data_IF_844767150390
#
_entry.id   IF_844767150390
#
_cell.length_a   1.000
_cell.length_b   1.000
_cell.length_c   1.000
_cell.angle_alpha   90.00
_cell.angle_beta   90.00
_cell.angle_gamma   90.00
#
_symmetry.space_group_name_H-M   'P 1'
#
loop_
_entity.id
_entity.type
_entity.pdbx_description
1 polymer ?
#
# COMPACT_ATOMS: atom_id res chain seq x y z
N UNK A 1 25.55 -18.91 -23.79
CA UNK A 1 23.81 -19.38 -23.44
C UNK A 1 23.14 -18.02 -24.47
N UNK A 2 22.78 -18.54 -25.50
CA UNK A 2 22.19 -17.28 -25.98
C UNK A 2 20.92 -16.90 -25.79
N UNK A 3 20.86 -15.54 -25.09
CA UNK A 3 19.16 -15.46 -25.15
C UNK A 3 17.87 -15.25 -26.28
N UNK A 4 18.47 -16.34 -26.72
CA UNK A 4 17.56 -16.43 -27.73
C UNK A 4 16.10 -17.00 -27.00
N UNK A 5 14.99 -16.37 -27.20
CA UNK A 5 13.88 -16.82 -26.37
C UNK A 5 12.84 -15.96 -25.47
N UNK A 6 13.87 -15.31 -25.08
CA UNK A 6 13.33 -13.59 -24.35
C UNK A 6 12.82 -12.63 -25.31
N UNK A 7 11.45 -12.73 -25.19
CA UNK A 7 10.52 -11.44 -26.20
C UNK A 7 10.86 -10.01 -25.41
N UNK A 8 12.24 -9.38 -25.58
CA UNK A 8 12.44 -8.12 -24.58
C UNK A 8 11.21 -7.39 -24.59
N UNK A 9 9.79 -7.66 -25.54
CA UNK A 9 8.71 -7.04 -25.48
C UNK A 9 7.86 -7.29 -24.38
N UNK A 10 7.71 -8.36 -24.29
CA UNK A 10 7.13 -9.17 -23.38
C UNK A 10 7.27 -8.22 -22.22
N UNK A 11 5.46 -8.16 -21.69
CA UNK A 11 5.01 -7.27 -20.37
C UNK A 11 5.80 -8.24 -19.34
N UNK A 12 6.44 -8.02 -18.32
CA UNK A 12 7.04 -8.24 -16.65
C UNK A 12 5.26 -8.92 -16.42
N UNK A 13 5.23 -9.96 -15.25
CA UNK A 13 4.49 -10.84 -14.74
C UNK A 13 3.19 -10.94 -15.34
N UNK A 14 3.03 -11.17 -16.91
CA UNK A 14 2.63 -11.95 -17.60
C UNK A 14 3.00 -13.40 -17.88
N UNK A 15 1.64 -14.21 -18.10
CA UNK A 15 2.03 -15.76 -17.82
C UNK A 15 3.07 -16.05 -19.16
N UNK A 16 3.16 -15.40 -20.52
CA UNK A 16 4.07 -15.47 -21.60
C UNK A 16 5.82 -15.10 -20.97
N UNK A 17 5.25 -14.00 -20.27
CA UNK A 17 6.95 -13.56 -19.67
C UNK A 17 6.93 -14.90 -19.06
N UNK A 18 6.47 -15.27 -17.84
CA UNK A 18 6.56 -16.14 -17.01
C UNK A 18 7.28 -17.34 -17.44
N UNK A 19 6.75 -17.98 -18.21
CA UNK A 19 6.86 -18.90 -19.31
C UNK A 19 8.48 -18.88 -19.90
N UNK A 20 8.82 -17.64 -20.64
CA UNK A 20 9.59 -17.16 -21.21
C UNK A 20 11.19 -17.46 -20.20
N UNK A 21 10.96 -16.58 -19.03
CA UNK A 21 12.06 -16.21 -17.83
C UNK A 21 11.88 -17.91 -16.98
N UNK A 22 11.36 -18.80 -16.91
CA UNK A 22 11.26 -20.15 -16.35
C UNK A 22 11.82 -20.87 -17.57
N UNK A 23 11.62 -20.97 -19.19
CA UNK A 23 12.59 -21.47 -19.49
C UNK A 23 14.09 -21.60 -19.85
N UNK A 24 14.87 -20.54 -19.38
CA UNK A 24 15.89 -19.86 -19.13
C UNK A 24 16.38 -20.54 -17.61
N UNK A 25 15.97 -20.08 -16.61
CA UNK A 25 16.30 -20.30 -15.34
C UNK A 25 15.53 -21.65 -14.36
N UNK A 26 14.92 -22.08 -15.21
CA UNK A 26 14.12 -23.09 -14.55
C UNK A 26 13.15 -22.35 -13.12
N UNK A 27 11.85 -23.31 -12.91
CA UNK A 27 11.07 -23.36 -11.97
C UNK A 27 11.68 -22.57 -10.87
N UNK A 28 13.05 -23.58 -10.16
CA UNK A 28 13.70 -22.86 -9.05
C UNK A 28 14.32 -21.54 -9.08
N UNK A 29 14.72 -21.37 -10.25
CA UNK A 29 15.61 -20.24 -10.57
C UNK A 29 14.34 -18.83 -10.49
N UNK A 30 13.51 -18.88 -11.08
CA UNK A 30 11.81 -18.01 -11.33
C UNK A 30 11.79 -17.70 -9.54
N UNK A 31 11.50 -18.79 -8.52
CA UNK A 31 11.38 -18.65 -6.95
C UNK A 31 12.23 -17.94 -6.52
N UNK A 32 13.51 -18.20 -6.68
CA UNK A 32 14.53 -17.43 -6.17
C UNK A 32 14.65 -15.90 -6.86
N UNK A 33 14.27 -15.56 -8.01
CA UNK A 33 14.33 -14.36 -8.74
C UNK A 33 13.06 -13.31 -8.33
N UNK A 34 12.24 -14.35 -7.79
CA UNK A 34 10.86 -13.76 -7.33
C UNK A 34 9.69 -13.29 -9.07
N UNK A 35 10.08 -14.42 -9.52
CA UNK A 35 9.59 -14.41 -10.81
C UNK A 35 7.89 -15.29 -10.97
N UNK A 36 7.11 -14.53 -11.11
CA UNK A 36 5.65 -15.16 -11.03
C UNK A 36 4.70 -14.55 -12.02
N UNK A 37 3.90 -15.11 -12.44
CA UNK A 37 2.53 -14.62 -13.56
C UNK A 37 1.22 -14.13 -12.65
N UNK A 38 0.96 -13.00 -13.20
CA UNK A 38 -0.36 -12.41 -12.73
C UNK A 38 -1.71 -12.72 -13.90
N UNK A 39 -2.55 -13.44 -13.58
CA UNK A 39 -3.58 -13.98 -13.89
C UNK A 39 -3.86 -12.69 -14.88
N UNK A 40 -5.05 -12.78 -16.20
CA UNK A 40 -5.06 -11.17 -17.06
C UNK A 40 -6.31 -10.82 -17.10
N UNK A 41 -7.12 -11.32 -16.15
CA UNK A 41 -8.36 -11.05 -15.66
C UNK A 41 -7.82 -10.18 -14.03
N UNK A 42 -6.99 -10.36 -13.38
CA UNK A 42 -6.58 -9.78 -12.45
C UNK A 42 -6.39 -8.09 -12.17
N UNK A 43 -6.60 -7.84 -11.06
CA UNK A 43 -6.52 -6.08 -10.38
C UNK A 43 -6.35 -5.57 -9.53
N UNK A 44 -5.30 -4.94 -9.46
CA UNK A 44 -4.74 -4.54 -8.32
C UNK A 44 -5.89 -3.03 -7.97
N UNK A 45 -6.46 -2.69 -6.76
CA UNK A 45 -6.88 -1.12 -6.55
C UNK A 45 -5.58 -0.99 -5.52
N UNK A 46 -5.37 0.38 -6.27
CA UNK A 46 -4.16 1.52 -5.49
C UNK A 46 -4.83 2.68 -4.95
N UNK A 47 -5.36 2.31 -3.42
CA UNK A 47 -6.13 3.49 -2.28
C UNK A 47 -4.74 4.42 -2.17
N UNK A 48 -5.22 5.85 -2.53
CA UNK A 48 -4.48 6.65 -2.17
C UNK A 48 -5.10 7.94 -1.49
N UNK A 49 -5.21 8.04 0.31
CA UNK A 49 -5.09 9.49 0.56
C UNK A 49 -4.62 10.28 0.23
N UNK A 50 -5.41 11.60 -0.25
CA UNK A 50 -4.41 12.44 -0.62
C UNK A 50 -5.16 13.86 0.10
N UNK A 51 -3.83 14.51 0.71
CA UNK A 51 -3.90 15.66 1.38
C UNK A 51 -3.04 16.66 1.34
N UNK A 52 -2.81 17.58 0.50
CA UNK A 52 -1.75 18.66 0.64
C UNK A 52 -0.46 18.14 -0.16
N UNK A 53 -0.86 17.58 -1.37
CA UNK A 53 0.96 17.10 -1.73
C UNK A 53 1.13 16.94 -3.49
N UNK A 54 0.31 18.67 -3.45
CA UNK A 54 0.55 19.32 -4.82
C UNK A 54 1.92 19.49 -5.22
N UNK A 55 2.79 18.70 -5.05
CA UNK A 55 4.27 18.69 -5.47
C UNK A 55 4.48 17.17 -5.74
N UNK A 56 3.82 16.39 -5.04
CA UNK A 56 4.54 15.23 -5.02
C UNK A 56 3.31 14.31 -5.91
N UNK A 57 2.23 14.35 -5.74
CA UNK A 57 1.26 13.89 -6.43
C UNK A 57 1.66 13.02 -8.06
N UNK A 58 1.94 14.04 -8.74
CA UNK A 58 1.81 13.94 -10.14
C UNK A 58 2.94 12.66 -10.43
N UNK A 59 4.52 13.22 -9.79
CA UNK A 59 5.46 12.22 -9.97
C UNK A 59 4.98 10.25 -9.05
N UNK A 60 4.01 10.55 -8.32
CA UNK A 60 3.68 9.69 -7.59
C UNK A 60 2.87 8.84 -8.39
N UNK A 61 1.19 9.57 -8.89
CA UNK A 61 0.73 8.48 -10.14
C UNK A 61 1.87 7.91 -11.33
N UNK A 62 2.23 8.88 -11.83
CA UNK A 62 3.56 8.46 -13.05
C UNK A 62 3.72 7.25 -12.36
N UNK A 63 4.63 7.30 -11.17
CA UNK A 63 5.32 5.86 -10.88
C UNK A 63 4.22 4.90 -10.67
N UNK A 64 3.41 5.25 -9.92
CA UNK A 64 1.99 3.88 -9.93
C UNK A 64 2.13 3.57 -11.76
N UNK A 65 1.59 4.10 -12.51
CA UNK A 65 1.27 3.74 -13.38
C UNK A 65 2.44 3.05 -14.42
N UNK A 66 4.05 3.27 -14.05
CA UNK A 66 5.12 2.60 -14.28
C UNK A 66 5.10 1.11 -14.30
N UNK A 67 4.62 0.41 -13.06
CA UNK A 67 4.45 -0.43 -12.78
C UNK A 67 3.69 -1.56 -13.74
N UNK A 68 3.98 -2.38 -14.28
CA UNK A 68 3.73 -3.26 -15.41
C UNK A 68 2.54 -4.21 -14.71
N UNK A 69 1.57 -3.95 -13.90
CA UNK A 69 0.81 -4.83 -13.53
C UNK A 69 -0.82 -3.88 -13.82
N UNK A 70 -1.96 -4.68 -14.26
CA UNK A 70 -3.05 -4.53 -14.50
C UNK A 70 -3.79 -3.20 -12.74
N UNK A 71 -4.16 -2.12 -13.04
CA UNK A 71 -4.57 -1.52 -11.28
C UNK A 71 -5.61 -0.29 -11.97
N UNK A 72 -6.26 0.02 -11.09
CA UNK A 72 -7.23 0.93 -10.85
C UNK A 72 -6.62 1.74 -9.41
N UNK A 73 -6.36 3.17 -9.81
CA UNK A 73 -6.26 4.35 -9.30
C UNK A 73 -7.46 4.83 -8.19
N UNK A 74 -7.25 4.70 -6.70
CA UNK A 74 -8.39 5.24 -6.38
C UNK A 74 -8.05 6.33 -5.53
N UNK A 75 -8.05 7.18 -6.06
CA UNK A 75 -7.37 9.08 -5.43
C UNK A 75 -8.88 9.48 -4.87
N UNK A 76 -8.01 9.45 -2.98
CA UNK A 76 -9.49 10.31 -2.39
C UNK A 76 -8.97 11.62 -1.71
N UNK A 77 -9.36 12.83 -2.06
CA UNK A 77 -9.02 14.63 -1.78
C UNK A 77 -9.58 14.37 -0.65
N UNK A 78 -8.79 14.91 0.53
CA UNK A 78 -9.32 15.20 1.46
C UNK A 78 -9.47 16.70 1.85
N UNK A 79 -10.12 17.59 1.29
CA UNK A 79 -10.05 18.87 1.11
C UNK A 79 -8.93 19.12 1.06
N UNK A 80 -7.89 19.36 0.59
CA UNK A 80 -6.18 20.00 0.51
C UNK A 80 -6.75 21.56 0.19
N UNK A 81 -5.64 22.59 0.99
CA UNK A 81 -5.68 23.78 0.95
C UNK A 81 -4.58 24.37 -0.14
N UNK A 82 -3.86 23.53 -0.78
CA UNK A 82 -2.72 24.05 -1.82
C UNK A 82 -3.55 23.71 -2.93
N UNK A 83 -2.80 23.44 -4.20
CA UNK A 83 -2.89 23.41 -5.75
C UNK A 83 -3.14 21.71 -5.95
N UNK A 84 -2.95 20.61 -4.91
CA UNK A 84 -3.58 19.88 -4.75
C UNK A 84 -5.01 19.20 -6.09
N UNK A 85 -6.03 19.77 -5.51
CA UNK A 85 -6.85 19.30 -6.14
C UNK A 85 -7.24 19.79 -7.76
N UNK A 86 -6.05 21.02 -8.45
CA UNK A 86 -6.30 21.69 -9.92
C UNK A 86 -5.49 20.40 -10.26
N UNK A 87 -4.35 19.60 -9.59
CA UNK A 87 -3.84 18.51 -10.80
C UNK A 87 -4.42 17.42 -10.75
N UNK A 88 -5.37 16.98 -9.37
CA UNK A 88 -6.53 16.46 -9.82
C UNK A 88 -7.16 16.22 -10.66
N UNK A 89 -7.66 17.16 -11.18
CA UNK A 89 -8.94 17.30 -11.98
C UNK A 89 -7.76 17.67 -13.45
N UNK A 90 -6.94 17.92 -13.32
CA UNK A 90 -5.86 17.54 -14.57
C UNK A 90 -5.93 16.30 -14.85
N UNK A 91 -5.44 15.32 -13.97
CA UNK A 91 -5.04 14.25 -14.14
C UNK A 91 -6.45 13.13 -14.30
N UNK A 92 -7.62 14.11 -13.95
CA UNK A 92 -9.19 13.37 -14.61
C UNK A 92 -9.33 13.30 -16.01
N UNK A 93 -9.10 14.82 -16.31
CA UNK A 93 -9.23 15.60 -18.10
C UNK A 93 -7.81 14.56 -18.75
N UNK A 94 -6.96 14.17 -18.35
CA UNK A 94 -6.39 13.48 -19.05
C UNK A 94 -6.49 12.05 -19.40
N UNK A 95 -6.90 11.49 -18.12
CA UNK A 95 -7.42 10.24 -18.19
C UNK A 95 -8.86 10.08 -19.04
N UNK A 96 -9.43 10.91 -18.72
CA UNK A 96 -10.94 11.15 -20.07
C UNK A 96 -10.39 10.91 -21.37
N UNK A 97 -9.10 11.88 -21.76
CA UNK A 97 -9.16 12.15 -23.23
C UNK A 97 -8.19 11.06 -24.16
N UNK A 98 -7.63 9.74 -22.81
CA UNK A 98 -6.53 8.75 -23.15
C UNK A 98 -6.95 7.86 -22.44
N UNK A 99 -8.28 7.36 -22.26
CA UNK A 99 -8.30 6.35 -21.56
C UNK A 99 -6.85 4.53 -21.55
N UNK A 100 -6.75 4.75 -20.23
CA UNK A 100 -5.49 3.07 -20.00
C UNK A 100 -6.32 2.43 -19.73
N UNK A 101 -6.33 0.98 -20.44
CA UNK A 101 -7.19 0.09 -19.77
C UNK A 101 -6.34 -0.79 -18.86
N UNK A 102 -4.88 -0.48 -18.79
CA UNK A 102 -3.69 -0.93 -17.60
C UNK A 102 -4.36 -0.15 -16.29
N UNK A 103 -4.26 1.02 -16.40
CA UNK A 103 -3.89 1.72 -15.43
C UNK A 103 -5.48 3.11 -15.36
N UNK A 104 -6.92 2.40 -14.93
CA UNK A 104 -8.09 3.39 -14.76
C UNK A 104 -7.85 4.28 -13.39
N UNK A 105 -8.26 5.65 -13.55
CA UNK A 105 -8.34 6.68 -12.33
C UNK A 105 -9.51 6.78 -11.86
N UNK A 106 -10.10 6.71 -10.67
CA UNK A 106 -11.33 6.85 -10.17
C UNK A 106 -11.32 8.03 -8.77
N UNK A 107 -11.08 9.32 -8.73
CA UNK A 107 -11.14 10.28 -7.76
C UNK A 107 -12.62 10.55 -7.46
N UNK A 108 -12.34 10.64 -6.40
CA UNK A 108 -13.61 11.19 -4.72
C UNK A 108 -12.66 12.65 -4.09
N UNK A 109 -13.81 13.62 -4.21
CA UNK A 109 -13.25 14.41 -2.90
C UNK A 109 -14.31 14.66 -1.94
N UNK A 110 -13.78 15.16 -0.71
CA UNK A 110 -14.22 15.12 0.26
C UNK A 110 -14.39 16.55 0.50
N UNK A 111 -15.44 17.27 0.59
CA UNK A 111 -16.08 18.95 1.03
C UNK A 111 -15.62 19.24 2.31
N UNK A 112 -14.92 18.55 3.61
CA UNK A 112 -14.19 18.54 4.32
C UNK A 112 -12.96 17.80 4.89
N UNK A 113 -12.26 18.49 5.48
CA UNK A 113 -10.63 17.73 5.51
C UNK A 113 -11.72 16.38 6.61
N UNK A 114 -11.41 15.42 6.44
CA UNK A 114 -12.16 14.05 7.04
C UNK A 114 -10.75 13.71 8.25
N UNK A 115 -9.85 13.50 7.59
CA UNK A 115 -8.51 12.73 8.16
C UNK A 115 -8.24 11.38 7.03
N UNK A 116 -6.96 10.75 7.47
CA UNK A 116 -6.30 9.66 6.23
C UNK A 116 -7.19 8.42 6.59
N UNK A 117 -7.35 8.04 7.71
CA UNK A 117 -8.27 6.78 8.09
C UNK A 117 -9.99 7.14 7.27
N UNK A 118 -10.30 8.30 7.07
CA UNK A 118 -11.62 8.32 6.53
C UNK A 118 -11.45 8.33 4.73
N UNK A 119 -10.66 8.85 4.89
CA UNK A 119 -10.50 8.62 3.15
C UNK A 119 -9.66 7.50 2.65
N UNK A 120 -8.80 6.35 3.47
CA UNK A 120 -8.43 5.48 3.21
C UNK A 120 -10.30 4.41 3.14
N UNK A 121 -11.08 4.95 4.38
CA UNK A 121 -12.18 3.84 4.21
C UNK A 121 -13.16 4.27 2.89
N UNK A 122 -12.81 5.30 2.58
CA UNK A 122 -13.77 5.68 1.38
C UNK A 122 -13.01 5.68 -0.28
N UNK A 123 -12.05 5.06 -0.40
CA UNK A 123 -10.91 4.56 -0.99
C UNK A 123 -11.45 3.01 -1.00
N UNK A 124 -11.47 2.46 0.04
CA UNK A 124 -11.68 1.14 0.34
C UNK A 124 -13.55 0.69 -0.22
N UNK A 125 -14.29 1.62 -0.26
CA UNK A 125 -15.83 1.21 -0.82
C UNK A 125 -15.96 1.80 -2.26
N UNK A 126 -14.71 2.23 -3.10
CA UNK A 126 -14.97 2.12 -4.45
C UNK A 126 -13.98 0.82 -5.02
N UNK A 127 -12.83 0.94 -4.42
CA UNK A 127 -12.24 -0.54 -4.54
C UNK A 127 -12.50 -1.26 -5.64
N UNK A 128 -12.26 -1.98 -6.59
CA UNK A 128 -12.63 -3.63 -7.48
C UNK A 128 -11.76 -4.36 -7.55
N UNK A 129 -10.40 -3.96 -7.41
CA UNK A 129 -9.33 -4.80 -7.47
C UNK A 129 -9.56 -5.98 -6.71
N UNK A 130 -9.12 -7.04 -7.30
CA UNK A 130 -8.69 -8.25 -6.08
C UNK A 130 -8.07 -8.55 -5.35
N UNK A 131 -7.15 -7.34 -5.29
CA UNK A 131 -6.54 -7.37 -4.07
C UNK A 131 -6.06 -5.50 -3.87
N UNK A 132 -5.74 -5.25 -3.04
CA UNK A 132 -6.14 -3.70 -2.10
C UNK A 132 -4.84 -3.32 -1.57
N UNK A 133 -3.99 -2.44 -2.17
CA UNK A 133 -3.03 -1.74 -1.46
C UNK A 133 -3.39 -0.25 -1.38
N UNK A 134 -3.02 0.15 -0.18
CA UNK A 134 -2.81 1.50 0.59
C UNK A 134 -1.63 2.19 0.13
N UNK A 135 -1.65 3.40 -0.55
CA UNK A 135 -0.15 3.82 -1.45
C UNK A 135 -0.10 5.16 -0.43
N UNK A 136 0.88 6.12 0.10
CA UNK A 136 0.61 7.23 0.81
C UNK A 136 0.98 7.97 -0.49
N UNK A 137 0.56 9.53 -0.60
CA UNK A 137 1.13 10.17 -1.53
C UNK A 137 2.50 11.24 -1.51
N UNK A 138 2.81 10.64 -0.78
CA UNK A 138 3.98 11.83 -0.43
C UNK A 138 5.32 10.99 -0.38
N UNK A 139 5.90 10.31 -1.94
CA UNK A 139 7.17 9.13 -2.13
C UNK A 139 8.01 8.79 -1.21
N UNK A 140 7.55 8.18 0.30
CA UNK A 140 8.22 7.72 0.89
C UNK A 140 8.04 6.56 0.68
N UNK A 141 7.37 5.76 0.01
CA UNK A 141 6.94 4.46 -0.26
C UNK A 141 7.22 4.88 -1.56
N UNK A 142 7.76 3.19 -2.55
CA UNK A 142 8.25 2.60 -3.78
C UNK A 142 6.96 1.94 -3.78
N UNK A 143 6.23 2.33 -5.28
CA UNK A 143 5.32 1.95 -6.03
C UNK A 143 5.78 0.36 -7.08
N UNK A 144 7.10 0.52 -7.33
CA UNK A 144 8.04 -0.53 -7.63
C UNK A 144 8.12 -1.76 -6.84
N UNK A 145 7.64 -1.48 -5.40
CA UNK A 145 7.65 -3.00 -4.52
C UNK A 145 6.29 -3.46 -4.62
N UNK A 146 5.34 -3.54 -5.42
CA UNK A 146 3.82 -4.04 -5.81
C UNK A 146 4.21 -5.18 -6.11
N UNK A 147 4.87 -5.39 -6.88
CA UNK A 147 5.07 -7.26 -7.27
C UNK A 147 5.30 -7.50 -6.12
N UNK A 148 6.31 -7.54 -5.77
CA UNK A 148 7.26 -8.44 -4.17
C UNK A 148 5.90 -8.10 -3.25
N UNK A 149 5.46 -7.41 -3.07
CA UNK A 149 4.23 -7.56 -2.08
C UNK A 149 2.43 -8.05 -2.07
N UNK A 150 2.72 -8.55 -3.64
CA UNK A 150 1.46 -9.15 -4.33
C UNK A 150 1.93 -10.96 -4.16
N UNK A 151 3.13 -11.06 -4.13
CA UNK A 151 3.25 -12.67 -4.33
C UNK A 151 2.83 -13.82 -3.39
N UNK A 152 2.98 -13.34 -2.04
CA UNK A 152 2.29 -14.29 -0.82
C UNK A 152 0.91 -14.41 -1.10
N UNK A 153 0.37 -13.51 -1.46
CA UNK A 153 -0.86 -13.38 -1.84
C UNK A 153 -1.81 -14.11 -3.18
N UNK A 154 -0.84 -14.29 -4.22
CA UNK A 154 -0.98 -14.86 -5.27
C UNK A 154 -0.58 -16.06 -5.15
N UNK A 155 0.43 -16.20 -4.61
CA UNK A 155 0.91 -17.73 -4.03
C UNK A 155 -0.14 -18.82 -2.97
N UNK A 156 -1.47 -17.92 -2.45
CA UNK A 156 -2.14 -18.36 -1.64
C UNK A 156 -2.00 -18.40 -0.49
N UNK A 157 -0.83 -17.81 -0.12
CA UNK A 157 -0.02 -17.76 1.62
C UNK A 157 -0.65 -16.64 2.15
N UNK A 158 -0.74 -15.89 1.41
CA UNK A 158 -1.71 -14.92 2.72
C UNK A 158 -2.99 -13.79 1.99
N UNK A 159 -3.61 -13.98 3.17
CA UNK A 159 -4.74 -12.54 3.21
C UNK A 159 -4.35 -11.21 3.39
N UNK A 160 -3.51 -10.74 4.08
CA UNK A 160 -3.21 -10.12 4.15
C UNK A 160 -1.19 -9.46 4.03
N UNK A 161 -0.93 -8.42 3.82
CA UNK A 161 0.79 -8.43 3.87
C UNK A 161 1.28 -7.08 3.88
N UNK A 162 2.01 -7.20 5.10
CA UNK A 162 2.45 -5.91 5.61
C UNK A 162 3.80 -5.78 4.80
N UNK A 163 3.79 -4.22 4.57
CA UNK A 163 5.34 -3.77 4.20
C UNK A 163 6.47 -3.49 5.47
N UNK A 164 7.59 -3.41 5.58
CA UNK A 164 7.74 -3.30 7.26
C UNK A 164 9.15 -2.83 6.81
N UNK A 165 8.83 -1.68 7.14
CA UNK A 165 10.30 -0.83 7.26
C UNK A 165 11.53 -1.01 7.84
N UNK A 166 11.46 -1.85 8.63
CA UNK A 166 12.23 -2.38 9.45
C UNK A 166 13.02 -3.75 9.74
N UNK A 167 12.56 -4.44 8.62
CA UNK A 167 13.14 -5.86 8.08
C UNK A 167 14.33 -5.34 7.28
N UNK A 168 15.53 -6.00 7.31
CA UNK A 168 16.76 -5.97 7.44
C UNK A 168 17.07 -6.41 5.81
N UNK A 169 16.17 -6.32 4.80
CA UNK A 169 16.94 -6.41 3.49
C UNK A 169 16.75 -5.41 2.09
N UNK A 170 16.26 -4.36 2.72
CA UNK A 170 16.01 -3.12 1.54
C UNK A 170 16.60 -2.08 2.36
N UNK A 171 17.08 -1.16 0.95
CA UNK A 171 17.55 0.07 1.47
C UNK A 171 16.56 1.24 2.07
N UNK A 172 17.03 1.42 3.52
CA UNK A 172 15.68 2.50 3.85
C UNK A 172 16.69 3.54 4.17
N UNK A 173 16.46 4.38 4.36
CA UNK A 173 16.72 5.92 5.24
C UNK A 173 16.87 6.09 6.41
N UNK A 174 17.64 6.23 6.95
CA UNK A 174 18.28 6.30 8.19
C UNK A 174 16.88 6.91 8.84
N UNK A 175 16.33 6.45 10.02
CA UNK A 175 15.30 7.17 10.60
C UNK A 175 15.97 7.66 12.29
N UNK A 176 15.31 9.01 12.29
CA UNK A 176 15.50 9.16 13.89
C UNK A 176 15.33 8.56 14.65
N UNK A 177 16.37 8.58 15.59
CA UNK A 177 16.72 7.20 16.70
C UNK A 177 14.94 7.29 17.73
N UNK A 178 14.40 8.28 18.00
CA UNK A 178 13.04 8.59 18.97
C UNK A 178 11.96 8.13 18.46
N UNK A 179 12.00 8.18 16.76
CA UNK A 179 10.99 8.29 16.16
C UNK A 179 10.66 7.01 15.46
N UNK A 180 12.03 5.94 15.60
CA UNK A 180 12.66 4.37 15.72
C UNK A 180 11.72 3.87 16.88
N UNK A 181 12.18 4.59 17.87
CA UNK A 181 11.75 3.76 19.25
C UNK A 181 10.11 3.92 19.86
N UNK A 182 9.74 5.44 19.22
CA UNK A 182 8.47 5.50 19.38
C UNK A 182 7.18 4.14 18.47
N UNK A 183 7.88 4.10 17.35
CA UNK A 183 6.78 2.91 16.58
C UNK A 183 7.33 1.65 16.73
N UNK A 184 8.59 1.19 17.36
CA UNK A 184 8.72 -0.17 18.17
C UNK A 184 8.02 -0.08 19.06
N UNK A 185 7.69 0.80 20.23
CA UNK A 185 6.90 0.75 21.54
C UNK A 185 5.78 0.01 20.82
N UNK A 186 4.84 0.97 20.19
CA UNK A 186 3.54 1.18 19.47
C UNK A 186 3.32 -0.52 18.98
N UNK A 187 4.49 -0.96 18.17
CA UNK A 187 4.39 -1.97 17.40
C UNK A 187 4.28 -3.49 18.64
N UNK A 188 5.18 -2.97 19.80
CA UNK A 188 5.02 -4.09 20.57
C UNK A 188 3.83 -4.74 21.57
N UNK A 189 3.42 -3.33 22.02
CA UNK A 189 1.91 -2.93 22.63
C UNK A 189 1.03 -3.43 21.42
N UNK A 190 1.04 -3.28 20.60
CA UNK A 190 -0.04 -4.16 19.51
C UNK A 190 0.17 -5.46 19.43
N UNK A 191 1.18 -5.99 19.10
CA UNK A 191 1.61 -7.40 19.05
C UNK A 191 1.23 -8.40 20.21
N UNK A 192 1.51 -7.83 21.87
CA UNK A 192 0.84 -7.85 22.89
C UNK A 192 -0.06 -8.10 22.70
N UNK A 193 -1.14 -7.23 22.28
CA UNK A 193 -2.66 -7.22 21.96
C UNK A 193 -3.43 -8.14 21.11
N UNK A 194 -2.85 -7.60 20.04
CA UNK A 194 -3.56 -8.69 19.11
C UNK A 194 -2.83 -10.04 18.67
N UNK A 195 -1.82 -10.59 19.57
CA UNK A 195 -0.55 -11.83 19.32
C UNK A 195 -0.32 -12.00 17.91
N UNK A 196 -0.18 -10.43 17.15
CA UNK A 196 1.04 -10.88 16.16
C UNK A 196 2.40 -10.63 16.42
N UNK A 197 3.33 -10.92 15.61
CA UNK A 197 4.49 -10.57 15.64
C UNK A 197 5.09 -9.72 14.37
N UNK A 198 4.51 -8.82 14.46
CA UNK A 198 4.55 -7.50 13.17
C UNK A 198 5.93 -6.87 13.93
N UNK A 199 6.56 -6.71 12.86
CA UNK A 199 8.33 -5.32 13.20
C UNK A 199 7.32 -4.00 12.83
N UNK A 200 6.55 -3.78 11.92
CA UNK A 200 5.98 -2.00 11.76
C UNK A 200 4.68 -2.42 11.67
N UNK A 201 3.37 -2.27 12.64
CA UNK A 201 2.37 -1.91 12.55
C UNK A 201 1.55 -0.70 12.11
N UNK A 202 3.11 0.30 12.10
CA UNK A 202 2.07 1.76 11.58
C UNK A 202 2.84 1.98 10.28
N UNK A 203 3.23 0.94 9.39
CA UNK A 203 3.18 0.49 7.76
C UNK A 203 1.83 1.52 7.07
N UNK A 204 2.29 2.15 6.32
CA UNK A 204 1.45 2.19 5.09
C UNK A 204 0.72 1.19 4.31
N UNK A 205 2.12 0.43 3.93
CA UNK A 205 1.69 -0.43 3.14
C UNK A 205 1.14 -1.85 3.71
N UNK A 206 -0.03 -2.04 3.63
CA UNK A 206 -0.96 -2.96 4.42
C UNK A 206 -1.55 -3.26 2.37
N UNK A 207 -1.24 -4.65 2.14
CA UNK A 207 -1.95 -5.22 0.95
C UNK A 207 -3.08 -6.45 1.37
N UNK A 208 -4.22 -6.35 1.28
CA UNK A 208 -5.17 -7.23 1.38
C UNK A 208 -6.12 -7.73 0.39
N UNK A 209 -6.34 -9.12 0.28
CA UNK A 209 -7.56 -9.55 -0.80
C UNK A 209 -8.70 -8.89 -0.74
N UNK A 210 -9.28 -8.97 -1.61
CA UNK A 210 -10.28 -8.40 -1.77
C UNK A 210 -11.32 -9.41 -0.62
N UNK A 211 -11.81 -10.31 -0.64
CA UNK A 211 -12.18 -11.13 0.62
C UNK A 211 -12.21 -10.61 2.00
N UNK A 212 -10.48 -10.81 2.13
CA UNK A 212 -10.05 -10.28 3.38
C UNK A 212 -10.58 -8.65 3.76
N UNK A 213 -10.58 -7.72 3.10
CA UNK A 213 -11.10 -6.80 3.35
C UNK A 213 -12.76 -6.54 2.86
N UNK A 214 -13.20 -6.90 2.68
CA UNK A 214 -14.92 -7.15 2.67
C UNK A 214 -15.17 -7.19 3.82
N UNK A 215 -14.82 -8.10 4.62
CA UNK A 215 -15.13 -8.41 6.02
C UNK A 215 -15.01 -7.06 7.24
N UNK A 216 -13.86 -6.41 6.67
CA UNK A 216 -13.25 -5.30 7.46
C UNK A 216 -13.25 -3.90 7.40
N UNK A 217 -13.45 -3.50 6.17
CA UNK A 217 -13.34 -1.75 6.13
C UNK A 217 -14.65 -1.40 6.35
N UNK A 218 -16.21 -2.13 6.24
CA UNK A 218 -17.32 -1.87 6.62
C UNK A 218 -17.38 -1.46 8.37
N UNK A 219 -16.78 -1.93 9.18
CA UNK A 219 -16.64 -1.91 10.56
C UNK A 219 -15.29 -0.69 11.34
N UNK A 220 -15.04 -0.34 10.16
CA UNK A 220 -13.59 0.55 10.05
C UNK A 220 -14.57 2.27 10.69
N UNK A 221 -13.75 2.53 12.07
CA UNK A 221 -14.34 4.04 12.48
C UNK A 221 -13.11 5.06 12.60
N UNK A 222 -11.80 4.54 12.35
CA UNK A 222 -10.95 5.74 12.44
C UNK A 222 -10.88 6.96 11.42
N UNK A 223 -10.93 8.16 11.66
CA UNK A 223 -11.16 8.83 10.86
C UNK A 223 -9.37 9.39 10.42
N UNK A 224 -8.46 9.37 11.00
CA UNK A 224 -7.24 10.01 11.42
C UNK A 224 -5.90 8.70 11.17
N UNK A 225 -4.53 9.15 11.59
CA UNK A 225 -4.09 7.81 12.35
C UNK A 225 -4.15 6.83 12.73
N UNK A 226 -5.16 6.42 14.01
CA UNK A 226 -5.58 5.70 14.45
C UNK A 226 -6.30 3.78 13.77
N UNK A 227 -6.12 4.54 12.07
CA UNK A 227 -6.92 3.49 11.29
C UNK A 227 -6.01 2.32 10.91
N UNK A 228 -4.39 2.44 11.36
CA UNK A 228 -3.25 1.64 11.05
C UNK A 228 -3.31 0.80 12.29
N UNK A 229 -3.62 1.08 13.60
CA UNK A 229 -3.80 0.20 14.79
C UNK A 229 -5.20 -0.88 14.95
N UNK A 230 -6.45 0.70 14.14
CA UNK A 230 -7.65 -0.24 13.80
C UNK A 230 -7.39 -1.31 12.82
N UNK A 231 -7.16 -1.51 11.85
CA UNK A 231 -7.14 -2.21 10.97
C UNK A 231 -6.38 -3.75 11.42
N UNK A 232 -5.22 -3.40 12.30
CA UNK A 232 -4.20 -4.09 12.48
C UNK A 232 -4.72 -5.50 13.49
N UNK A 233 -5.72 -4.28 14.77
CA UNK A 233 -6.38 -5.41 15.65
C UNK A 233 -8.21 -5.85 15.08
N UNK A 234 -8.54 -5.84 13.59
CA UNK A 234 -9.42 -6.16 12.91
C UNK A 234 -8.98 -7.57 12.36
N UNK A 235 -7.96 -7.44 11.73
CA UNK A 235 -7.04 -8.37 10.90
C UNK A 235 -6.75 -9.48 11.77
N UNK A 236 -5.97 -9.53 13.36
CA UNK A 236 -5.60 -9.82 14.05
C UNK A 236 -7.05 -10.95 14.89
N UNK A 237 -8.19 -10.21 14.79
CA UNK A 237 -9.19 -10.49 15.14
C UNK A 237 -10.11 -11.91 14.43
N UNK A 238 -9.90 -11.39 12.92
CA UNK A 238 -10.25 -12.53 12.05
C UNK A 238 -9.74 -13.30 11.72
N UNK A 239 -8.39 -13.76 12.56
CA UNK A 239 -7.24 -14.83 12.52
C UNK A 239 -6.52 -15.06 10.90
N UNK A 240 -6.88 -13.79 9.97
CA UNK A 240 -5.99 -13.89 8.96
C UNK A 240 -4.64 -14.13 8.57
N UNK A 241 -4.10 -14.63 7.86
CA UNK A 241 -3.27 -15.02 7.30
C UNK A 241 -1.91 -13.89 7.20
N UNK A 242 -1.36 -13.57 8.40
CA UNK A 242 -0.52 -12.07 7.70
C UNK A 242 1.14 -12.84 7.45
N UNK A 243 1.29 -11.86 6.51
CA UNK A 243 2.99 -11.65 5.96
C UNK A 243 3.34 -10.45 5.93
N UNK A 244 4.70 -10.92 6.50
CA UNK A 244 5.34 -9.23 6.80
C UNK A 244 6.71 -9.21 5.74
N UNK A 245 6.69 -8.07 4.52
CA UNK A 245 8.30 -8.21 3.75
C UNK A 245 8.88 -6.93 3.84
N UNK A 246 10.00 -7.35 3.75
CA UNK A 246 10.90 -5.70 3.66
C UNK A 246 10.83 -4.75 2.78
N UNK A 247 10.73 -3.40 2.94
CA UNK A 247 10.34 -2.55 1.75
C UNK A 247 11.43 -1.35 2.09
N UNK A 248 11.91 -0.90 0.82
CA UNK A 248 12.49 0.30 0.68
C UNK A 248 11.59 1.54 1.59
N UNK A 249 12.43 2.93 1.92
CA UNK A 249 11.66 3.49 2.58
C UNK A 249 12.62 4.60 2.12
N UNK A 250 11.87 5.97 1.80
CA UNK A 250 12.45 7.17 1.77
C UNK A 250 11.94 8.17 2.50
N UNK A 251 12.09 8.03 3.70
CA UNK A 251 11.21 9.36 5.25
C UNK A 251 11.37 10.41 4.77
N UNK A 252 10.73 11.44 5.15
CA UNK A 252 10.75 12.92 4.97
C UNK A 252 10.97 13.27 6.04
N UNK A 253 11.81 14.71 6.21
CA UNK A 253 12.62 15.50 7.45
C UNK A 253 11.11 16.22 7.56
N UNK A 254 11.40 17.25 9.01
CA UNK A 254 10.14 17.87 9.04
C UNK A 254 10.43 19.28 8.43
N UNK A 255 11.57 19.33 7.78
CA UNK A 255 11.61 20.18 6.73
C UNK A 255 11.04 20.34 5.41
N UNK A 256 11.18 18.74 5.53
CA UNK A 256 10.43 18.45 3.74
C UNK A 256 8.94 18.25 4.20
N UNK A 257 8.33 18.47 4.96
CA UNK A 257 7.02 18.48 5.45
C UNK A 257 6.11 17.06 6.33
N UNK A 258 6.79 16.37 7.13
CA UNK A 258 7.06 15.53 7.65
C UNK A 258 5.71 15.70 9.04
N UNK A 259 4.36 15.52 8.98
CA UNK A 259 3.00 15.86 9.83
C UNK A 259 2.93 15.46 10.98
N UNK A 260 3.73 14.45 11.10
CA UNK A 260 3.17 13.12 12.61
C UNK A 260 3.99 13.35 13.82
N UNK A 261 3.07 14.09 14.44
CA UNK A 261 3.89 14.43 15.89
C UNK A 261 3.48 13.57 17.26
N UNK A 262 4.02 13.54 18.09
CA UNK A 262 3.87 13.23 19.18
C UNK A 262 2.30 12.60 20.10
N UNK A 263 1.16 13.62 19.55
CA UNK A 263 0.03 13.38 20.13
C UNK A 263 -0.74 12.49 19.37
N UNK A 264 -0.27 12.07 17.54
CA UNK A 264 -0.59 11.25 16.66
C UNK A 264 -0.20 9.90 17.63
N UNK A 265 0.83 9.32 18.50
CA UNK A 265 1.68 8.43 18.78
C UNK A 265 0.56 8.35 20.13
N UNK A 266 0.11 9.06 20.91
CA UNK A 266 -0.71 8.83 22.11
C UNK A 266 -2.15 8.23 21.58
N UNK A 267 -2.75 8.97 20.45
CA UNK A 267 -3.72 8.26 20.14
C UNK A 267 -3.61 7.21 19.25
N UNK A 268 -2.69 6.41 18.91
CA UNK A 268 -2.32 5.32 18.06
C UNK A 268 -2.42 4.28 19.60
N UNK A 269 -1.42 4.56 20.68
CA UNK A 269 -1.72 3.77 21.66
C UNK A 269 -3.30 3.29 21.99
N UNK A 270 -3.98 4.67 22.36
CA UNK A 270 -4.87 4.39 22.57
C UNK A 270 -5.93 3.75 21.46
N UNK A 271 -5.84 3.66 20.55
CA UNK A 271 -6.78 2.97 19.98
C UNK A 271 -6.38 1.52 19.69
N UNK A 272 -4.95 1.33 19.75
CA UNK A 272 -4.29 -0.36 20.18
C UNK A 272 -4.99 -0.72 21.67
N UNK A 273 -5.21 -0.31 22.66
CA UNK A 273 -5.67 -1.01 23.60
C UNK A 273 -7.42 -0.43 23.59
N UNK A 274 -8.09 0.41 22.67
CA UNK A 274 -9.71 0.09 22.50
C UNK A 274 -9.62 -0.94 21.41
N UNK A 275 -9.44 -1.30 20.49
CA UNK A 275 -9.96 -2.13 19.71
C UNK A 275 -9.43 -3.54 20.20
N UNK A 276 -8.20 -4.08 21.36
CA UNK A 276 -8.04 -5.07 21.53
C UNK A 276 -9.60 -5.06 22.60
N UNK A 277 -10.07 -4.34 23.20
CA UNK A 277 -10.97 -4.46 24.01
C UNK A 277 -12.36 -4.33 23.32
N UNK A 278 -12.68 -3.80 22.60
CA UNK A 278 -14.09 -3.50 21.58
C UNK A 278 -13.88 -2.95 20.97
N UNK A 279 -14.76 -4.17 19.91
CA UNK A 279 -14.82 -3.39 18.60
C UNK A 279 -16.02 -2.68 17.88
#
# INVERSE_FOLDING_TARGET
MSLEGLDPAARPYTQEWYESIKRLVGEIGCRQLGCYAIPDDWMLSVVIPIYNEERTLRVLIDRVRAVPIRKELVLVEDCSKDGTRAVLQQLEAEAAANPDPMNTITVTYHDVNKGKGAAVRTGFSKARGDVIVIQDADLEYSPEEYPRLLRPILEGHADVVYGSRFLGDQEHRVLYYWHSLGNTVLTTVSNCMTNLNLTDMETCYKVFTRAALADIWPTLKQNRFGIEPELTAKIARRRLRVYELAISYHGRTYKEGKHIGWKDGVQALWCILRYWWAD
#
